data_IF_730503612034
#
_entry.id   IF_730503612034
#
_cell.length_a   1.000
_cell.length_b   1.000
_cell.length_c   1.000
_cell.angle_alpha   90.00
_cell.angle_beta   90.00
_cell.angle_gamma   90.00
#
_symmetry.space_group_name_H-M   'P 1'
#
loop_
_entity.id
_entity.type
_entity.pdbx_description
1 polymer ?
#
# COMPACT_ATOMS: atom_id res chain seq x y z
N UNK A 1 15.90 -2.97 -17.44
CA UNK A 1 15.47 -1.56 -17.83
C UNK A 1 15.27 -0.74 -16.87
N UNK A 2 15.78 0.43 -17.19
CA UNK A 2 16.22 1.21 -15.98
C UNK A 2 14.64 1.86 -15.61
N UNK A 3 14.47 1.86 -14.15
CA UNK A 3 13.60 2.07 -13.47
C UNK A 3 13.22 3.12 -13.87
N UNK A 4 12.12 3.74 -14.73
CA UNK A 4 11.43 5.08 -14.95
C UNK A 4 10.80 5.84 -13.60
N UNK A 5 11.30 6.42 -13.33
CA UNK A 5 10.63 7.67 -12.11
C UNK A 5 9.07 7.53 -11.86
N UNK A 6 8.50 7.36 -10.88
CA UNK A 6 7.13 7.41 -10.96
C UNK A 6 6.40 8.62 -11.18
N UNK A 7 5.89 8.70 -12.06
CA UNK A 7 4.62 10.14 -11.95
C UNK A 7 3.77 10.38 -10.43
N UNK A 8 3.76 11.10 -9.68
CA UNK A 8 3.03 11.54 -8.74
C UNK A 8 1.65 12.77 -8.87
N UNK A 9 1.75 13.35 -10.12
CA UNK A 9 1.14 14.29 -10.50
C UNK A 9 -0.39 13.66 -10.02
N UNK A 10 -1.03 12.49 -10.48
CA UNK A 10 -2.26 12.39 -10.60
C UNK A 10 -1.95 10.83 -9.48
N UNK A 11 -2.71 10.38 -8.80
CA UNK A 11 -3.27 9.41 -7.90
C UNK A 11 -4.35 8.89 -7.75
N UNK A 12 -5.01 7.78 -7.68
CA UNK A 12 -6.56 7.14 -7.21
C UNK A 12 -6.35 6.70 -6.23
N UNK A 13 -6.46 7.50 -4.72
CA UNK A 13 -6.35 7.05 -3.35
C UNK A 13 -6.43 5.34 -3.07
N UNK A 14 -5.87 5.46 -1.77
CA UNK A 14 -6.28 3.66 -1.63
C UNK A 14 -7.56 3.90 -0.46
N UNK A 15 -8.59 2.75 -1.38
CA UNK A 15 -9.89 2.71 -0.70
C UNK A 15 -10.05 1.27 -0.28
N UNK A 16 -10.13 1.37 0.78
CA UNK A 16 -10.76 -0.36 1.60
C UNK A 16 -12.27 -0.33 0.74
N UNK A 17 -12.34 -1.45 0.54
CA UNK A 17 -13.09 -2.36 -0.16
C UNK A 17 -13.73 -1.60 -1.76
N UNK A 18 -12.54 -0.84 -2.38
CA UNK A 18 -13.04 -0.34 -3.83
C UNK A 18 -11.82 -0.83 -4.39
N UNK A 19 -10.67 -0.33 -3.79
CA UNK A 19 -9.13 -0.43 -4.73
C UNK A 19 -8.63 -1.44 -4.61
N UNK A 20 -9.30 -3.01 -4.87
CA UNK A 20 -9.07 -4.50 -5.33
C UNK A 20 -7.96 -4.17 -6.41
N UNK A 21 -7.82 -5.36 -6.65
CA UNK A 21 -7.26 -5.60 -8.16
C UNK A 21 -7.70 -5.21 -9.23
N UNK A 22 -8.92 -5.72 -9.18
CA UNK A 22 -10.15 -5.98 -10.18
C UNK A 22 -10.52 -4.38 -10.51
N UNK A 23 -10.73 -3.16 -9.45
CA UNK A 23 -11.30 -1.67 -9.40
C UNK A 23 -9.99 -1.57 -10.39
N UNK A 24 -9.12 -1.52 -9.81
CA UNK A 24 -7.44 -0.93 -9.94
C UNK A 24 -6.89 -1.21 -11.64
N UNK A 25 -7.01 -2.63 -12.08
CA UNK A 25 -7.12 -3.06 -13.56
C UNK A 25 -8.19 -2.61 -14.42
N UNK A 26 -9.65 -2.45 -14.14
CA UNK A 26 -10.93 -1.63 -14.53
C UNK A 26 -9.99 0.25 -14.64
N UNK A 27 -9.71 0.48 -13.48
CA UNK A 27 -9.46 2.22 -13.37
C UNK A 27 -8.21 2.23 -14.51
N UNK A 28 -7.26 1.67 -14.90
CA UNK A 28 -6.35 1.60 -15.53
C UNK A 28 -6.70 1.59 -17.15
N UNK A 29 -7.70 0.63 -17.71
CA UNK A 29 -8.47 0.95 -18.97
C UNK A 29 -8.81 2.79 -19.04
N UNK A 30 -8.41 3.59 -18.50
CA UNK A 30 -8.94 4.65 -18.30
C UNK A 30 -7.64 5.53 -18.45
N UNK A 31 -7.02 5.58 -17.35
CA UNK A 31 -5.59 5.83 -17.49
C UNK A 31 -4.37 5.37 -17.65
N UNK A 32 -3.96 5.31 -18.44
CA UNK A 32 -2.17 4.93 -18.56
C UNK A 32 -1.27 4.80 -17.71
N UNK A 33 -1.37 5.59 -17.16
CA UNK A 33 -0.17 6.16 -16.07
C UNK A 33 -0.03 6.56 -15.13
N UNK A 34 -1.63 7.08 -14.82
CA UNK A 34 -2.06 7.20 -12.95
C UNK A 34 -1.81 6.02 -12.28
N UNK A 35 -1.05 6.70 -11.05
CA UNK A 35 -0.65 5.81 -9.92
C UNK A 35 -1.54 5.18 -8.94
N UNK A 36 -1.70 3.86 -9.67
CA UNK A 36 -2.76 3.34 -8.26
C UNK A 36 -2.21 3.20 -7.24
N UNK A 37 -3.21 2.83 -6.31
CA UNK A 37 -2.88 2.61 -4.70
C UNK A 37 -3.64 1.31 -4.42
N UNK A 38 -3.48 0.12 -3.79
CA UNK A 38 -3.69 -0.90 -3.38
C UNK A 38 -4.78 -0.47 -2.12
N UNK A 39 -6.01 -1.46 -1.46
CA UNK A 39 -6.08 -1.12 -0.35
C UNK A 39 -5.00 -0.95 1.01
N UNK A 40 -5.55 -0.67 1.80
CA UNK A 40 -4.58 -0.81 3.36
C UNK A 40 -4.34 -1.86 3.45
N UNK A 41 -3.44 -2.62 3.55
CA UNK A 41 -2.61 -3.54 4.07
C UNK A 41 -2.23 -4.30 5.24
N UNK A 42 -2.73 -4.39 6.30
CA UNK A 42 -1.63 -4.28 7.58
C UNK A 42 -0.77 -5.34 7.32
N UNK A 43 0.49 -4.93 7.95
CA UNK A 43 1.90 -5.54 7.62
C UNK A 43 1.91 -6.78 8.37
N UNK A 44 1.01 -7.12 9.45
CA UNK A 44 1.34 -8.35 9.74
C UNK A 44 0.44 -9.45 9.54
N UNK A 45 -0.75 -9.22 8.29
CA UNK A 45 -1.08 -9.80 6.99
C UNK A 45 -0.18 -10.52 6.15
N UNK A 46 0.20 -9.62 6.15
CA UNK A 46 1.44 -10.13 5.14
C UNK A 46 2.46 -10.90 5.21
N UNK A 47 3.09 -10.65 6.43
CA UNK A 47 4.08 -11.23 6.83
C UNK A 47 3.82 -12.82 7.48
N UNK A 48 2.52 -12.68 8.01
CA UNK A 48 2.06 -14.33 8.66
C UNK A 48 0.74 -14.86 7.90
N UNK A 49 0.32 -14.36 6.91
CA UNK A 49 -0.83 -14.52 6.10
C UNK A 49 -0.58 -15.30 4.87
N UNK A 50 -1.76 -15.39 4.02
CA UNK A 50 -1.75 -16.05 2.69
C UNK A 50 -1.59 -14.43 1.55
N UNK A 51 0.54 -14.71 1.44
CA UNK A 51 0.83 -13.46 0.25
C UNK A 51 0.16 -13.19 -0.96
N UNK A 52 0.06 -14.15 -1.55
CA UNK A 52 -0.25 -14.22 -2.80
C UNK A 52 -1.75 -14.03 -3.31
N UNK A 53 -2.73 -14.08 -2.00
CA UNK A 53 -4.23 -13.62 -1.93
C UNK A 53 -3.83 -12.36 -1.35
N UNK A 54 -3.19 -11.74 -0.53
CA UNK A 54 -3.33 -10.09 -0.64
C UNK A 54 -2.63 -9.04 -1.44
N UNK A 55 -1.61 -9.97 -1.95
CA UNK A 55 -0.46 -9.22 -3.03
C UNK A 55 -0.43 -9.12 -4.32
N UNK A 56 -0.87 -10.49 -4.30
CA UNK A 56 -1.38 -10.50 -5.94
C UNK A 56 -2.12 -9.70 -7.12
N UNK A 57 -1.38 -9.00 -8.10
CA UNK A 57 -1.70 -7.84 -8.86
C UNK A 57 -1.87 -8.02 -10.37
N UNK A 58 -2.27 -7.45 -11.50
CA UNK A 58 -2.33 -7.90 -12.51
C UNK A 58 -0.83 -6.81 -13.58
N UNK A 59 -0.03 -7.18 -14.21
CA UNK A 59 1.19 -6.42 -14.49
C UNK A 59 0.82 -5.55 -15.17
N UNK A 60 -0.31 -4.97 -16.26
CA UNK A 60 -1.19 -4.10 -16.38
C UNK A 60 -1.27 -2.88 -15.29
N UNK A 61 -1.71 -3.29 -14.13
CA UNK A 61 -1.56 -2.32 -13.20
C UNK A 61 -0.54 -1.21 -12.84
N UNK A 62 0.49 -1.63 -12.77
CA UNK A 62 1.61 -0.68 -13.60
C UNK A 62 1.06 0.41 -13.75
N UNK A 63 1.98 1.67 -13.08
CA UNK A 63 2.65 1.61 -12.11
C UNK A 63 1.50 1.70 -10.70
N UNK A 64 1.69 0.84 -9.87
CA UNK A 64 0.97 0.82 -8.74
C UNK A 64 2.20 0.46 -7.63
N UNK A 65 1.36 1.36 -6.65
CA UNK A 65 1.94 1.62 -5.01
C UNK A 65 1.34 0.56 -3.84
N UNK A 66 1.83 -0.27 -3.13
CA UNK A 66 1.11 -0.85 -2.19
C UNK A 66 1.47 -0.13 -0.42
N UNK A 67 -0.12 -0.10 0.30
CA UNK A 67 -0.20 0.78 1.16
C UNK A 67 -0.44 0.00 2.32
N UNK A 68 0.62 0.38 3.40
CA UNK A 68 0.81 -0.94 4.20
C UNK A 68 0.09 0.11 5.58
N UNK A 69 -0.50 -0.61 6.50
CA UNK A 69 -0.97 -0.56 8.04
C UNK A 69 0.16 -1.35 9.08
N UNK A 70 0.75 -0.24 9.88
CA UNK A 70 1.51 -0.98 11.04
C UNK A 70 1.82 0.25 11.83
N UNK A 71 2.83 -0.20 12.97
CA UNK A 71 3.22 0.76 13.94
C UNK A 71 4.84 -0.10 14.38
N UNK A 72 4.63 -1.36 14.27
CA UNK A 72 5.92 -2.07 14.07
C UNK A 72 7.24 -1.93 13.33
N UNK A 73 8.15 -1.00 13.37
CA UNK A 73 9.59 -1.12 12.63
C UNK A 73 9.92 -1.83 11.44
N UNK A 74 9.73 -3.40 12.69
CA UNK A 74 10.21 -4.47 12.12
C UNK A 74 9.12 -4.99 11.15
N UNK A 75 7.98 -5.68 11.63
CA UNK A 75 6.97 -6.10 10.44
C UNK A 75 7.05 -5.12 9.38
N UNK A 76 7.16 -3.83 9.55
CA UNK A 76 6.70 -3.17 8.41
C UNK A 76 7.74 -3.15 7.22
N UNK A 77 8.86 -3.42 7.38
CA UNK A 77 10.16 -3.04 6.82
C UNK A 77 10.12 -4.97 6.21
N UNK A 78 9.26 -6.08 7.06
CA UNK A 78 9.59 -7.26 6.15
C UNK A 78 8.21 -6.99 5.25
N UNK A 79 7.26 -6.81 5.47
CA UNK A 79 6.13 -6.72 4.65
C UNK A 79 6.76 -6.21 3.26
N UNK A 80 7.00 -4.60 3.26
CA UNK A 80 7.43 -3.76 2.80
C UNK A 80 8.90 -4.83 1.31
N UNK A 81 9.60 -5.76 2.03
CA UNK A 81 10.51 -6.10 1.31
C UNK A 81 9.81 -7.52 0.78
N UNK A 82 8.18 -7.96 1.32
CA UNK A 82 7.78 -8.89 0.46
C UNK A 82 6.77 -7.88 -0.85
N UNK A 83 6.60 -6.97 -0.29
CA UNK A 83 6.15 -6.23 -1.37
C UNK A 83 6.52 -6.01 -2.44
N UNK A 84 7.55 -4.99 -2.47
CA UNK A 84 8.98 -5.10 -3.45
C UNK A 84 9.03 -6.66 -4.09
N UNK A 85 9.21 -7.63 -3.43
CA UNK A 85 9.58 -8.77 -4.16
C UNK A 85 8.73 -9.12 -4.79
N UNK A 86 7.00 -9.16 -4.88
CA UNK A 86 5.90 -8.74 -5.74
C UNK A 86 5.68 -8.01 -6.66
N UNK A 87 7.02 -6.88 -6.82
CA UNK A 87 7.11 -6.05 -7.56
C UNK A 87 6.61 -4.89 -7.84
N UNK A 88 5.46 -4.31 -6.99
CA UNK A 88 5.06 -2.58 -6.02
C UNK A 88 5.92 -1.73 -6.60
N UNK A 89 5.69 -0.95 -7.10
CA UNK A 89 6.42 0.09 -7.93
C UNK A 89 6.88 1.25 -6.56
N UNK A 90 6.41 1.13 -5.35
CA UNK A 90 6.07 2.20 -4.44
C UNK A 90 5.91 1.31 -3.29
N UNK A 91 6.65 1.50 -2.01
CA UNK A 91 5.89 1.21 -0.37
C UNK A 91 5.80 2.45 0.31
N UNK A 92 4.03 2.38 0.71
CA UNK A 92 3.32 3.73 1.10
C UNK A 92 3.20 2.84 2.47
N UNK A 93 3.59 3.98 3.21
CA UNK A 93 2.60 3.49 4.96
C UNK A 93 1.58 4.83 5.61
N UNK A 94 0.66 4.10 5.79
CA UNK A 94 -0.58 4.65 6.25
C UNK A 94 -0.58 5.33 7.56
N UNK A 95 -0.28 7.12 7.74
CA UNK A 95 -0.36 7.09 8.85
C UNK A 95 -1.48 8.72 8.81
N UNK A 96 -2.56 7.99 8.05
CA UNK A 96 -3.68 9.23 7.68
C UNK A 96 -4.85 8.87 8.00
N UNK A 97 -5.10 7.53 8.31
CA UNK A 97 -6.78 7.08 8.61
C UNK A 97 -6.85 7.09 10.27
N UNK A 98 -8.09 7.81 10.16
CA UNK A 98 -8.96 8.48 11.45
C UNK A 98 -9.64 7.39 12.37
N UNK A 99 -9.63 5.97 11.60
CA UNK A 99 -10.92 4.78 12.11
C UNK A 99 -10.63 4.29 13.33
N UNK A 100 -11.39 3.62 14.20
CA UNK A 100 -11.35 3.45 15.31
C UNK A 100 -10.50 2.24 15.21
N UNK A 101 -10.81 1.39 14.38
CA UNK A 101 -10.29 -0.23 13.96
C UNK A 101 -8.70 0.30 13.97
N UNK A 102 -8.69 1.39 13.36
CA UNK A 102 -7.25 1.69 12.96
C UNK A 102 -6.54 1.77 14.00
N UNK A 103 -7.05 3.10 15.04
CA UNK A 103 -6.37 3.17 16.49
C UNK A 103 -6.16 2.41 17.35
N UNK A 104 -7.28 1.41 17.61
CA UNK A 104 -7.23 -0.17 18.16
C UNK A 104 -5.59 -0.55 17.96
N UNK A 105 -5.69 -0.54 16.81
CA UNK A 105 -4.10 -1.28 16.11
C UNK A 105 -3.10 -0.63 16.25
N UNK A 106 -3.21 0.86 16.78
CA UNK A 106 -1.72 1.67 17.42
C UNK A 106 -1.71 2.54 15.80
N UNK A 107 -1.60 2.34 14.42
CA UNK A 107 -1.58 2.48 13.69
C UNK A 107 -2.49 3.58 12.85
N UNK A 108 -1.90 4.42 11.69
CA UNK A 108 -2.75 5.28 10.68
C UNK A 108 -2.52 6.70 11.48
N UNK A 109 -3.65 7.72 11.86
CA UNK A 109 -3.32 9.41 11.81
C UNK A 109 -2.98 9.14 13.55
N UNK A 110 -2.90 7.83 14.89
CA UNK A 110 -2.35 8.27 15.94
C UNK A 110 -0.96 8.58 15.74
N UNK A 111 -0.58 7.75 14.80
CA UNK A 111 0.87 7.51 14.64
C UNK A 111 2.13 9.13 14.42
N UNK A 112 1.08 10.19 13.81
CA UNK A 112 1.36 11.80 13.71
C UNK A 112 1.73 12.48 15.09
N UNK A 113 1.30 11.97 15.88
CA UNK A 113 1.48 12.20 17.46
C UNK A 113 2.90 11.51 17.80
N UNK A 114 3.59 10.67 17.42
CA UNK A 114 4.96 9.79 17.66
C UNK A 114 5.70 10.05 16.04
N UNK A 115 6.25 11.46 15.83
CA UNK A 115 6.80 11.86 15.35
C UNK A 115 8.21 10.76 14.90
N UNK A 116 8.98 10.53 15.96
CA UNK A 116 10.28 9.37 16.35
C UNK A 116 9.67 8.06 15.89
N UNK A 117 8.74 8.00 15.96
CA UNK A 117 8.39 6.78 15.15
C UNK A 117 8.04 6.62 13.67
N UNK A 118 7.89 7.40 13.40
CA UNK A 118 7.69 7.62 11.76
C UNK A 118 8.94 7.69 11.30
N UNK A 119 9.69 8.96 11.50
CA UNK A 119 10.30 9.60 10.41
C UNK A 119 12.02 8.93 10.70
#
# INVERSE_FOLDING_TARGET
>A
MPVLPIDRRLSVAPMMDWTDRHCRYFLRQFSPRVLLYTEMIVAQAIVRGDRRYLLEFDPWEHPVALQLGGADPGLLAEAAAIGAGFGYDEINLNVGCPSDRVQQATFGACLMAQPRLVA
#
